data_IF_139313647073
#
_entry.id   IF_139313647073
#
_cell.length_a   1.000
_cell.length_b   1.000
_cell.length_c   1.000
_cell.angle_alpha   90.00
_cell.angle_beta   90.00
_cell.angle_gamma   90.00
#
_symmetry.space_group_name_H-M   'P 1'
#
loop_
_entity.id
_entity.type
_entity.pdbx_description
1 polymer ?
#
# COMPACT_ATOMS: atom_id res chain seq x y z
N UNK A 1 33.64 -60.71 -39.39
CA UNK A 1 32.72 -60.29 -38.36
C UNK A 1 31.99 -59.45 -39.15
N UNK A 2 30.80 -59.67 -39.66
CA UNK A 2 30.29 -58.68 -40.52
C UNK A 2 29.02 -58.08 -40.12
N UNK A 3 28.47 -57.00 -40.15
CA UNK A 3 27.35 -56.47 -39.46
C UNK A 3 27.26 -54.81 -39.65
N UNK A 4 26.60 -54.19 -41.21
CA UNK A 4 26.22 -53.24 -41.66
C UNK A 4 24.22 -53.60 -40.83
N UNK A 5 24.18 -51.76 -41.07
CA UNK A 5 22.48 -51.82 -41.11
C UNK A 5 21.89 -51.10 -39.80
N UNK A 6 20.62 -50.05 -39.99
CA UNK A 6 20.43 -49.53 -40.71
C UNK A 6 19.80 -47.94 -40.12
N UNK A 7 19.52 -46.92 -40.98
CA UNK A 7 18.97 -45.62 -40.91
C UNK A 7 17.18 -45.75 -40.39
N UNK A 8 17.08 -45.03 -39.73
CA UNK A 8 15.43 -44.35 -39.70
C UNK A 8 15.36 -43.21 -39.35
N UNK A 9 15.35 -41.93 -40.47
CA UNK A 9 14.76 -40.74 -40.41
C UNK A 9 13.26 -40.65 -40.17
N UNK A 10 12.34 -40.03 -39.47
CA UNK A 10 10.80 -39.86 -39.85
C UNK A 10 10.89 -38.18 -39.44
N UNK A 11 10.98 -37.29 -40.35
CA UNK A 11 10.16 -36.06 -40.52
C UNK A 11 8.93 -36.65 -39.58
N UNK A 12 8.20 -35.33 -39.01
CA UNK A 12 6.63 -35.21 -39.32
C UNK A 12 6.40 -33.95 -39.02
N UNK A 13 6.21 -33.46 -40.22
CA UNK A 13 5.78 -31.68 -40.79
C UNK A 13 4.02 -31.92 -40.54
N UNK A 14 3.58 -31.66 -39.34
CA UNK A 14 2.19 -31.13 -39.21
C UNK A 14 1.19 -29.97 -39.67
N UNK A 15 0.78 -29.61 -40.49
CA UNK A 15 0.08 -28.50 -41.18
C UNK A 15 -0.72 -27.81 -39.95
N UNK A 16 -0.88 -26.14 -40.62
CA UNK A 16 -1.56 -25.30 -40.20
C UNK A 16 -2.84 -25.96 -40.02
N UNK A 17 -3.60 -24.82 -38.71
CA UNK A 17 -4.93 -24.90 -39.00
C UNK A 17 -5.39 -23.39 -38.15
N UNK A 18 -5.79 -22.54 -39.26
CA UNK A 18 -5.71 -21.09 -39.05
C UNK A 18 -7.45 -21.35 -38.54
N UNK A 19 -7.94 -20.22 -37.23
CA UNK A 19 -8.98 -20.59 -36.82
C UNK A 19 -9.12 -19.37 -36.14
N UNK A 20 -9.70 -18.67 -36.22
CA UNK A 20 -9.82 -16.78 -35.53
C UNK A 20 -10.60 -16.66 -34.22
N UNK A 21 -10.57 -15.32 -33.72
CA UNK A 21 -11.06 -14.56 -32.89
C UNK A 21 -10.24 -14.68 -31.20
N UNK A 22 -9.01 -13.87 -31.70
CA UNK A 22 -8.73 -13.31 -30.43
C UNK A 22 -9.05 -11.91 -30.50
N UNK A 23 -10.30 -12.27 -29.43
CA UNK A 23 -10.77 -11.12 -28.70
C UNK A 23 -10.20 -10.75 -27.80
N UNK A 24 -8.70 -10.34 -27.82
CA UNK A 24 -8.12 -9.40 -27.23
C UNK A 24 -8.64 -8.38 -26.48
N UNK A 25 -9.78 -8.38 -25.63
CA UNK A 25 -10.40 -7.01 -25.27
C UNK A 25 -8.49 -6.70 -24.14
N UNK A 26 -8.35 -5.76 -24.64
CA UNK A 26 -7.33 -5.27 -23.90
C UNK A 26 -7.67 -4.69 -22.86
N UNK A 27 -8.03 -5.20 -22.02
CA UNK A 27 -7.60 -4.62 -20.73
C UNK A 27 -6.79 -3.79 -20.60
N UNK A 28 -6.80 -2.47 -21.12
CA UNK A 28 -6.17 -1.35 -20.83
C UNK A 28 -6.48 -1.56 -18.75
N UNK A 29 -5.20 -2.28 -18.67
CA UNK A 29 -4.77 -2.34 -17.58
C UNK A 29 -4.67 -0.78 -16.73
N UNK A 30 -5.76 -0.34 -15.93
CA UNK A 30 -5.69 0.72 -15.68
C UNK A 30 -4.54 1.15 -14.48
N UNK A 31 -3.82 1.74 -14.91
CA UNK A 31 -2.63 1.68 -13.88
C UNK A 31 -2.78 2.44 -12.56
N UNK A 32 -2.58 1.66 -11.88
CA UNK A 32 -2.76 1.46 -10.06
C UNK A 32 -2.85 3.26 -10.27
N UNK A 33 -3.58 3.62 -8.92
CA UNK A 33 -2.99 5.46 -8.75
C UNK A 33 -1.81 5.59 -8.20
N UNK A 34 -0.76 6.09 -8.85
CA UNK A 34 0.33 6.87 -7.98
C UNK A 34 0.21 7.54 -7.03
N UNK A 35 0.81 7.28 -5.58
CA UNK A 35 0.67 7.99 -4.48
C UNK A 35 1.23 9.01 -4.28
N UNK A 36 1.37 10.68 -4.20
CA UNK A 36 1.58 11.56 -3.95
C UNK A 36 3.24 11.11 -3.06
N UNK A 37 4.13 11.63 -3.77
CA UNK A 37 5.57 11.67 -2.74
C UNK A 37 5.98 12.91 -3.07
N UNK A 38 6.20 13.51 -1.83
CA UNK A 38 6.73 14.94 -1.28
C UNK A 38 7.95 14.85 -0.79
N UNK A 39 8.95 15.66 -1.00
CA UNK A 39 10.25 15.58 -0.65
C UNK A 39 10.15 15.77 1.10
N UNK A 40 11.35 14.45 1.49
CA UNK A 40 10.92 14.56 3.00
C UNK A 40 12.46 15.88 3.38
N UNK A 41 12.24 16.87 4.21
CA UNK A 41 12.87 17.80 4.90
C UNK A 41 13.11 16.92 6.36
N UNK A 42 14.32 16.39 6.27
CA UNK A 42 14.71 15.85 7.75
C UNK A 42 15.03 17.29 8.90
N UNK A 43 14.08 16.66 9.73
CA UNK A 43 14.23 17.84 11.53
C UNK A 43 15.19 17.12 12.10
N UNK A 44 16.57 18.04 12.02
CA UNK A 44 17.97 17.63 13.07
C UNK A 44 17.05 17.90 14.46
N UNK A 45 17.37 17.03 15.21
CA UNK A 45 17.03 17.28 16.31
C UNK A 45 18.35 17.15 17.38
N UNK A 46 18.84 17.98 17.84
CA UNK A 46 20.57 17.92 18.65
C UNK A 46 21.28 17.76 18.12
N UNK A 47 21.37 17.60 16.55
CA UNK A 47 22.57 17.81 15.50
C UNK A 47 22.54 16.13 15.48
N UNK A 48 21.73 15.00 15.71
CA UNK A 48 22.14 13.60 15.69
C UNK A 48 21.20 13.55 14.37
N UNK A 49 21.29 13.08 13.32
CA UNK A 49 20.57 12.59 11.92
C UNK A 49 19.52 12.11 12.10
N UNK A 50 17.86 12.72 11.52
CA UNK A 50 16.77 12.13 11.16
C UNK A 50 16.32 11.26 12.36
N UNK A 51 15.43 11.96 13.35
CA UNK A 51 14.13 11.37 13.92
C UNK A 51 12.90 11.43 12.56
N UNK A 52 12.56 10.13 12.31
CA UNK A 52 11.13 10.38 11.47
C UNK A 52 10.33 10.73 12.48
N UNK A 53 10.11 12.17 12.80
CA UNK A 53 8.89 12.39 13.67
C UNK A 53 7.71 12.69 13.34
N UNK A 54 6.76 12.03 13.85
CA UNK A 54 4.92 11.37 13.45
C UNK A 54 4.83 13.34 14.04
N UNK A 55 4.05 13.89 13.03
CA UNK A 55 3.49 15.09 12.88
C UNK A 55 3.04 15.40 14.70
N UNK A 56 2.52 16.83 14.79
CA UNK A 56 2.12 16.83 15.79
C UNK A 56 0.44 16.74 15.44
N UNK A 57 0.08 17.42 14.43
CA UNK A 57 -1.43 17.43 13.73
C UNK A 57 -1.29 15.68 12.29
N UNK A 58 -2.91 14.79 12.79
CA UNK A 58 -3.38 14.38 11.63
C UNK A 58 -3.45 14.92 10.21
N UNK A 59 -2.57 14.73 9.34
CA UNK A 59 -3.03 14.67 8.16
C UNK A 59 -4.52 14.97 7.68
N UNK A 60 -5.57 15.86 7.02
CA UNK A 60 -6.92 15.65 6.53
C UNK A 60 -7.21 14.46 5.40
N UNK A 61 -7.69 13.73 6.01
CA UNK A 61 -8.13 12.45 5.08
C UNK A 61 -8.50 13.41 4.00
N UNK A 62 -7.91 12.99 2.82
CA UNK A 62 -8.84 13.70 1.06
C UNK A 62 -10.65 13.30 1.24
N UNK A 63 -10.89 14.52 1.45
CA UNK A 63 -12.32 14.65 1.69
C UNK A 63 -13.16 14.97 0.55
N UNK A 64 -13.43 13.82 0.07
CA UNK A 64 -14.85 13.00 -0.88
C UNK A 64 -14.88 11.80 -0.15
N UNK A 65 -16.35 11.85 0.08
CA UNK A 65 -17.05 10.38 0.30
C UNK A 65 -17.01 9.46 -0.67
N UNK A 66 -16.34 9.38 -1.62
CA UNK A 66 -16.13 8.51 -2.82
C UNK A 66 -14.69 7.40 -2.10
N UNK A 67 -15.78 6.52 -2.98
CA UNK A 67 -14.42 5.23 -2.41
C UNK A 67 -13.26 5.16 -3.92
N UNK A 68 -12.29 5.38 -3.19
CA UNK A 68 -10.91 5.54 -4.36
C UNK A 68 -11.21 4.43 -5.62
N UNK A 69 -10.47 4.40 -6.80
CA UNK A 69 -10.31 3.60 -7.50
C UNK A 69 -9.93 2.36 -7.79
N UNK A 70 -9.03 2.45 -7.16
CA UNK A 70 -7.71 0.99 -6.34
C UNK A 70 -6.94 1.28 -5.61
N UNK A 71 -6.40 0.27 -5.23
CA UNK A 71 -5.36 0.61 -4.20
C UNK A 71 -3.93 0.81 -4.95
N UNK A 72 -3.42 2.16 -3.99
CA UNK A 72 -2.04 2.57 -4.84
C UNK A 72 -0.84 2.04 -5.04
N UNK A 73 0.09 1.71 -6.09
CA UNK A 73 1.50 0.80 -6.16
C UNK A 73 2.39 2.03 -5.41
N UNK A 74 2.70 1.49 -4.38
CA UNK A 74 3.99 2.39 -3.26
C UNK A 74 5.40 1.99 -3.98
N UNK A 75 5.70 0.91 -5.15
CA UNK A 75 6.85 0.87 -5.11
C UNK A 75 8.04 0.51 -4.08
N UNK A 76 8.96 0.72 -4.67
CA UNK A 76 9.70 0.02 -3.37
C UNK A 76 10.14 0.97 -1.90
N UNK A 77 9.95 0.69 -0.78
CA UNK A 77 9.93 1.88 0.25
C UNK A 77 11.17 1.05 0.45
N UNK A 78 11.91 2.51 1.20
CA UNK A 78 13.19 2.49 1.78
C UNK A 78 12.83 2.60 3.39
N UNK A 79 12.27 2.69 4.34
CA UNK A 79 11.83 3.40 5.30
C UNK A 79 9.99 3.41 5.74
N UNK A 80 9.63 2.76 6.79
CA UNK A 80 8.95 3.08 7.57
C UNK A 80 8.53 3.20 8.64
N UNK A 81 7.47 4.57 9.05
CA UNK A 81 7.20 4.01 10.24
C UNK A 81 5.78 4.27 11.03
N UNK A 82 5.25 4.08 11.79
CA UNK A 82 3.64 3.80 12.49
C UNK A 82 3.90 5.20 13.39
N UNK A 83 2.53 5.88 13.68
CA UNK A 83 2.83 6.60 14.54
C UNK A 83 0.70 6.48 15.25
N UNK A 84 0.74 6.07 16.19
CA UNK A 84 -0.43 6.36 16.63
C UNK A 84 -1.27 7.36 17.50
N UNK A 85 -2.02 7.94 17.29
CA UNK A 85 -3.14 9.10 17.62
C UNK A 85 -4.20 8.89 18.25
N UNK A 86 -4.28 9.07 19.96
CA UNK A 86 -5.32 8.54 20.73
C UNK A 86 -6.87 9.40 20.34
N UNK A 87 -7.43 9.11 20.69
CA UNK A 87 -9.13 9.78 20.61
C UNK A 87 -9.35 10.85 21.40
N UNK A 88 -8.71 10.85 22.40
CA UNK A 88 -8.89 12.12 23.22
C UNK A 88 -7.45 12.69 24.04
N UNK A 89 -6.87 13.15 22.62
CA UNK A 89 -5.69 13.99 22.27
C UNK A 89 -6.05 15.24 23.04
N UNK A 90 -5.96 15.59 23.69
CA UNK A 90 -6.10 17.16 24.65
C UNK A 90 -4.54 17.66 24.23
N UNK A 91 -4.04 17.95 23.08
CA UNK A 91 -1.97 18.87 23.23
C UNK A 91 -1.55 18.20 22.10
N UNK A 92 -0.42 19.59 21.68
CA UNK A 92 -0.25 19.14 20.07
C UNK A 92 1.45 18.56 20.05
N UNK A 93 1.09 17.78 21.32
CA UNK A 93 2.77 16.45 21.57
C UNK A 93 2.74 15.68 19.76
N UNK A 94 3.63 15.59 19.76
CA UNK A 94 3.52 14.11 18.87
C UNK A 94 3.65 13.22 19.36
N UNK A 95 3.11 12.05 18.39
CA UNK A 95 3.29 10.75 19.02
C UNK A 95 4.07 10.35 18.86
N UNK A 96 5.28 9.21 19.90
CA UNK A 96 6.35 8.34 19.46
C UNK A 96 5.88 7.82 17.98
N UNK A 97 6.98 7.91 17.30
CA UNK A 97 7.32 6.88 16.06
C UNK A 97 7.73 5.41 16.34
N UNK A 98 7.34 4.59 15.92
CA UNK A 98 7.83 3.11 15.52
C UNK A 98 8.06 2.58 14.32
N UNK A 99 9.49 2.83 14.06
CA UNK A 99 10.20 2.11 12.84
C UNK A 99 9.59 0.65 12.46
N UNK A 100 9.24 0.35 11.81
CA UNK A 100 8.80 -1.20 10.86
C UNK A 100 10.07 -1.23 10.31
N UNK A 101 10.79 -2.68 10.43
CA UNK A 101 11.96 -3.18 9.68
C UNK A 101 11.74 -4.07 8.57
N UNK A 102 10.11 -4.48 8.59
CA UNK A 102 9.45 -5.44 7.50
C UNK A 102 8.88 -4.53 6.43
N UNK A 103 9.63 -4.23 5.66
CA UNK A 103 8.80 -3.04 4.35
C UNK A 103 8.41 -4.02 3.37
N UNK A 104 8.22 -4.79 3.18
CA UNK A 104 8.19 -6.16 2.26
C UNK A 104 6.10 -5.76 2.90
N UNK A 105 6.28 -6.85 4.25
CA UNK A 105 5.36 -6.46 4.70
C UNK A 105 4.49 -5.49 5.04
N UNK A 106 4.61 -4.48 5.21
CA UNK A 106 4.10 -2.89 5.07
C UNK A 106 3.60 -2.55 3.77
N UNK A 107 4.26 -2.90 2.50
CA UNK A 107 3.61 -2.91 1.07
C UNK A 107 2.28 -3.54 0.99
N UNK A 108 2.66 -5.22 0.83
CA UNK A 108 2.08 -6.42 0.66
C UNK A 108 0.33 -5.87 1.38
N UNK A 109 0.76 -5.00 2.52
CA UNK A 109 -0.55 -4.51 3.45
C UNK A 109 -1.32 -3.59 2.93
N UNK A 110 -0.73 -2.52 2.62
CA UNK A 110 -1.18 -1.46 1.60
C UNK A 110 -1.67 -1.89 0.45
N UNK A 111 -1.05 -2.81 -0.19
CA UNK A 111 -1.57 -2.56 -1.61
C UNK A 111 -2.80 -3.59 -2.19
N UNK A 112 -2.83 -4.47 -0.58
CA UNK A 112 -3.85 -5.46 -0.67
C UNK A 112 -5.41 -4.53 -0.29
N UNK A 113 -5.09 -3.21 0.08
CA UNK A 113 -6.35 -2.35 0.47
C UNK A 113 -7.55 -2.75 -0.84
N UNK A 114 -8.23 -2.21 -0.77
CA UNK A 114 -9.63 -2.26 -1.86
C UNK A 114 -10.22 -0.90 -1.66
N UNK A 115 -11.12 -0.31 -3.12
CA UNK A 115 -12.09 0.48 -2.89
C UNK A 115 -13.05 0.83 -2.21
N UNK A 116 -13.22 1.72 -1.09
CA UNK A 116 -13.74 1.74 0.38
C UNK A 116 -15.40 1.29 -0.27
N UNK A 117 -16.04 0.69 1.19
CA UNK A 117 -17.75 0.50 0.86
C UNK A 117 -18.15 1.66 1.56
N UNK A 118 -18.50 2.69 0.99
CA UNK A 118 -18.96 4.55 1.77
C UNK A 118 -20.22 4.54 1.88
N UNK A 119 -21.01 3.43 1.43
CA UNK A 119 -22.72 3.25 1.70
C UNK A 119 -22.76 2.38 3.12
N UNK A 120 -21.44 1.49 3.73
CA UNK A 120 -22.00 0.76 4.57
C UNK A 120 -22.03 1.77 5.83
N UNK A 121 -22.93 1.51 6.91
CA UNK A 121 -23.06 2.04 8.22
C UNK A 121 -21.96 1.73 8.80
N UNK A 122 -21.09 2.80 9.74
CA UNK A 122 -20.17 3.04 10.52
C UNK A 122 -20.93 2.11 11.55
N UNK A 123 -19.79 1.60 12.51
CA UNK A 123 -20.38 1.54 14.28
C UNK A 123 -19.74 3.17 14.62
N UNK A 124 -20.01 3.39 15.93
CA UNK A 124 -20.23 4.05 17.07
C UNK A 124 -19.15 4.17 17.54
N UNK A 125 -18.21 3.56 17.47
CA UNK A 125 -16.74 2.95 17.85
C UNK A 125 -15.94 3.91 17.54
N UNK A 126 -15.51 4.50 18.86
CA UNK A 126 -14.38 5.57 18.36
C UNK A 126 -12.42 5.28 18.77
N UNK A 127 -11.99 4.88 18.71
CA UNK A 127 -10.25 4.63 18.76
C UNK A 127 -9.85 5.64 18.25
N UNK A 128 -8.23 5.05 18.16
CA UNK A 128 -6.91 5.85 17.65
C UNK A 128 -7.13 5.35 16.36
N UNK A 129 -6.45 6.42 15.86
CA UNK A 129 -5.87 6.85 14.04
C UNK A 129 -4.54 6.51 14.11
N UNK A 130 -4.17 5.86 13.10
CA UNK A 130 -2.85 5.48 12.93
C UNK A 130 -2.60 6.15 11.83
N UNK A 131 -1.13 7.04 11.61
CA UNK A 131 -0.30 7.06 10.03
C UNK A 131 0.71 6.54 10.26
N UNK A 132 0.71 5.80 9.27
CA UNK A 132 1.86 4.94 8.80
C UNK A 132 2.51 6.20 7.19
N UNK A 133 3.85 6.14 8.01
CA UNK A 133 4.80 7.47 7.33
C UNK A 133 5.61 6.21 6.34
N UNK A 134 5.83 6.36 4.51
CA UNK A 134 6.53 5.61 3.97
C UNK A 134 7.83 6.71 3.42
N UNK A 135 8.94 6.31 3.80
CA UNK A 135 9.92 6.52 2.25
C UNK A 135 10.56 6.12 1.22
N UNK A 136 10.39 7.13 0.16
CA UNK A 136 11.26 6.42 -0.69
C UNK A 136 12.32 7.50 -1.72
N UNK A 137 13.54 7.04 -1.50
CA UNK A 137 14.33 8.23 -1.62
C UNK A 137 14.51 9.31 -1.31
N UNK A 138 14.00 9.95 0.01
CA UNK A 138 14.01 11.15 0.56
C UNK A 138 12.35 11.40 0.19
N UNK A 139 11.73 10.86 -0.28
CA UNK A 139 10.59 11.19 -0.62
C UNK A 139 9.54 10.47 0.34
N UNK A 140 8.34 11.34 0.79
CA UNK A 140 7.73 10.85 1.76
C UNK A 140 6.07 10.88 1.00
N UNK A 141 5.63 9.29 1.56
CA UNK A 141 4.28 9.53 1.24
C UNK A 141 3.41 8.93 2.85
N UNK A 142 1.99 9.52 2.60
CA UNK A 142 1.56 9.31 3.95
C UNK A 142 0.38 8.37 3.82
N UNK A 143 0.03 7.24 4.96
CA UNK A 143 -1.23 6.47 4.95
C UNK A 143 -1.44 6.97 6.52
N UNK A 144 -3.22 7.54 6.10
CA UNK A 144 -4.00 7.62 7.11
C UNK A 144 -5.37 5.95 7.29
N UNK A 145 -5.02 5.51 8.68
CA UNK A 145 -5.63 4.65 8.59
C UNK A 145 -6.81 4.91 10.30
N UNK A 146 -8.24 4.07 10.19
CA UNK A 146 -8.66 4.65 11.27
C UNK A 146 -9.26 3.18 11.11
N UNK A 147 -9.36 2.80 12.83
CA UNK A 147 -9.99 0.91 12.93
C UNK A 147 -10.91 0.79 13.83
N UNK A 148 -11.80 2.15 13.18
CA UNK A 148 -13.23 2.11 14.40
C UNK A 148 -13.51 2.89 12.95
N UNK A 149 -15.38 2.62 13.81
CA UNK A 149 -16.47 3.39 12.75
C UNK A 149 -16.61 2.44 11.37
N UNK A 150 -15.91 3.21 10.46
CA UNK A 150 -16.18 3.00 9.17
C UNK A 150 -15.19 2.02 8.71
N UNK A 151 -13.64 1.97 8.72
CA UNK A 151 -12.88 1.58 8.81
C UNK A 151 -12.03 1.68 7.62
N UNK A 152 -11.41 3.09 7.14
CA UNK A 152 -10.88 3.78 6.02
C UNK A 152 -9.95 3.99 6.44
N UNK A 153 -9.06 3.73 5.13
CA UNK A 153 -8.02 4.34 4.91
C UNK A 153 -7.71 5.34 3.57
N UNK A 154 -6.82 6.29 3.87
CA UNK A 154 -6.51 6.91 2.60
C UNK A 154 -5.01 7.45 3.01
N UNK A 155 -4.51 7.51 1.06
CA UNK A 155 -3.36 7.57 0.85
C UNK A 155 -2.93 8.91 0.90
N UNK A 156 -1.52 9.99 0.76
CA UNK A 156 -1.92 11.34 0.53
C UNK A 156 -1.77 10.96 -0.85
N UNK A 157 -2.72 11.74 -1.90
CA UNK A 157 -2.45 12.07 -3.31
C UNK A 157 -3.69 10.76 -4.05
N UNK A 158 -3.77 10.26 -3.28
CA UNK A 158 -5.05 9.06 -4.05
C UNK A 158 -7.03 9.81 -4.17
N UNK A 159 -7.30 9.22 -5.07
CA UNK A 159 -8.31 10.04 -5.30
C UNK A 159 -9.69 10.55 -4.72
N UNK A 160 -9.40 9.08 -3.22
CA UNK A 160 -10.34 8.43 -2.67
C UNK A 160 -10.33 7.75 -1.11
N UNK A 161 -11.34 6.84 -0.61
CA UNK A 161 -11.66 6.46 0.62
C UNK A 161 -10.70 4.72 -0.19
N UNK A 162 -10.13 3.59 1.00
CA UNK A 162 -9.85 2.74 1.02
C UNK A 162 -10.25 1.88 1.82
N UNK A 163 -10.52 0.79 1.98
CA UNK A 163 -10.62 -0.30 2.89
C UNK A 163 -9.25 -1.28 3.43
N UNK A 164 -9.11 -1.35 4.55
CA UNK A 164 -7.93 -2.40 4.50
C UNK A 164 -8.80 -3.68 4.92
N UNK A 165 -8.30 -4.84 4.48
CA UNK A 165 -8.36 -6.05 5.40
C UNK A 165 -8.54 -5.93 6.69
N UNK A 166 -9.84 -7.00 7.17
CA UNK A 166 -9.80 -7.10 8.53
C UNK A 166 -8.08 -7.62 9.44
N UNK A 167 -8.24 -6.36 10.34
CA UNK A 167 -7.11 -6.78 11.03
C UNK A 167 -6.09 -6.08 11.06
N UNK A 168 -5.89 -5.48 9.45
CA UNK A 168 -4.84 -4.26 9.41
C UNK A 168 -4.03 -3.19 10.21
N UNK A 169 -4.94 -2.77 10.90
CA UNK A 169 -4.12 -2.12 12.54
C UNK A 169 -3.72 -2.57 12.86
N UNK A 170 -4.02 -3.97 13.89
CA UNK A 170 -2.91 -4.74 14.70
C UNK A 170 -2.45 -5.26 13.65
N UNK A 171 -2.19 -5.59 12.44
CA UNK A 171 -0.60 -6.37 11.92
C UNK A 171 0.27 -5.04 12.08
N UNK A 172 -0.29 -3.76 11.65
CA UNK A 172 1.08 -3.10 11.43
C UNK A 172 1.12 -2.88 12.98
N UNK A 173 0.95 -2.38 13.66
CA UNK A 173 1.12 -2.38 15.37
C UNK A 173 2.13 -3.74 15.13
N UNK A 174 1.62 -4.92 15.06
CA UNK A 174 2.65 -6.08 15.77
C UNK A 174 4.45 -6.16 14.68
N UNK A 175 3.76 -5.40 13.44
CA UNK A 175 4.96 -4.95 12.35
C UNK A 175 5.83 -3.82 12.77
N UNK A 176 5.07 -3.34 13.77
CA UNK A 176 5.93 -1.84 14.58
C UNK A 176 6.48 -2.18 16.04
N UNK A 177 6.62 -3.26 16.66
CA UNK A 177 6.48 -3.81 17.85
C UNK A 177 5.79 -3.07 19.31
N UNK A 178 4.43 -2.36 18.73
CA UNK A 178 3.66 -1.81 19.76
C UNK A 178 2.40 -2.43 20.11
#
# INVERSE_FOLDING_TARGET
MTGRRRVTRALVAAALLIGPIAGLSACTAGSAPEPSWTPFVPVLVDGAEVVAVCPGDLPELPGGAAAASGSPDLGEVDAAWLCEYPVDRDGFDAPPAAAIEDLDAVRALVEAFAPADVDRPCTADYGPTLLLMLDRGGLRTEVVMTDYGCRFAAVAGSDGLLSGPAGTTGELRALAGV
#
